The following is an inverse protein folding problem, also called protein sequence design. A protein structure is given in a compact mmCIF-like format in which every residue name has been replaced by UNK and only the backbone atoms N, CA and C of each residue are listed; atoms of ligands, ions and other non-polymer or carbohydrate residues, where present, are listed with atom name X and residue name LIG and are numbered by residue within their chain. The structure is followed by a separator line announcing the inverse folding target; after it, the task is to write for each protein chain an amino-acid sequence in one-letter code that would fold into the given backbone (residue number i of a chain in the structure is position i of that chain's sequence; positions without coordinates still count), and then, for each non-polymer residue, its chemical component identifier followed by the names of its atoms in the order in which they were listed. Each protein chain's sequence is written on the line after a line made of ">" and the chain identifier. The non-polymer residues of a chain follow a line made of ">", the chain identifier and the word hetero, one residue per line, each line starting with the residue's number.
data_IF_096440714160
#
_entry.id   IF_096440714160
#
_cell.length_a   1.000
_cell.length_b   1.000
_cell.length_c   1.000
_cell.angle_alpha   90.00
_cell.angle_beta   90.00
_cell.angle_gamma   90.00
#
_symmetry.space_group_name_H-M   'P 1'
#
loop_
_entity.id
_entity.type
_entity.pdbx_description
1 polymer ?
#
# COMPACT_ATOMS: atom_id res chain seq x y z
N UNK A 1 12.67 17.49 -13.37
CA UNK A 1 13.03 16.39 -13.10
C UNK A 1 13.20 15.18 -14.97
N UNK A 2 13.67 14.42 -14.58
CA UNK A 2 13.66 13.61 -16.21
C UNK A 2 13.38 12.16 -15.80
N UNK A 3 11.91 11.91 -16.15
CA UNK A 3 11.22 10.04 -16.07
C UNK A 3 11.47 10.15 -17.52
N UNK A 4 12.08 9.24 -17.40
CA UNK A 4 11.82 8.01 -19.16
C UNK A 4 10.80 7.14 -18.50
N UNK A 5 9.32 6.94 -19.50
CA UNK A 5 8.83 5.89 -19.56
C UNK A 5 9.03 5.02 -20.76
N UNK A 6 9.09 3.52 -20.37
CA UNK A 6 9.08 2.61 -21.76
C UNK A 6 7.74 1.64 -21.13
N UNK A 7 7.26 2.11 -21.83
CA UNK A 7 5.78 1.23 -21.60
C UNK A 7 4.86 0.77 -22.79
N UNK A 8 4.77 -0.65 -23.12
CA UNK A 8 3.85 -0.67 -24.14
C UNK A 8 2.54 -0.44 -24.05
N UNK A 9 1.83 0.04 -25.27
CA UNK A 9 0.59 0.29 -24.91
C UNK A 9 -0.46 -0.83 -24.56
N UNK A 10 -1.99 -0.54 -23.91
CA UNK A 10 -2.55 -1.34 -23.83
C UNK A 10 -4.06 -2.01 -24.93
N UNK A 11 -4.37 -2.66 -24.98
CA UNK A 11 -5.68 -3.17 -25.43
C UNK A 11 -6.60 -1.92 -25.50
N UNK A 12 -6.98 -1.15 -26.09
CA UNK A 12 -8.30 -0.36 -25.98
C UNK A 12 -9.79 -0.52 -25.86
N UNK A 13 -9.82 -1.75 -26.22
CA UNK A 13 -11.46 -2.56 -26.70
C UNK A 13 -11.32 -2.95 -24.52
N UNK A 14 -10.99 -2.55 -24.00
CA UNK A 14 -11.32 -2.91 -22.43
C UNK A 14 -11.03 -1.77 -21.80
N UNK A 15 -11.79 -2.52 -20.44
CA UNK A 15 -12.01 -1.17 -19.20
C UNK A 15 -10.57 -1.71 -18.52
N UNK A 16 -9.40 -1.13 -18.77
CA UNK A 16 -7.95 -1.24 -17.73
C UNK A 16 -8.17 -0.41 -16.57
N UNK A 17 -8.27 -0.87 -15.49
CA UNK A 17 -7.81 -0.27 -14.04
C UNK A 17 -5.81 -0.29 -13.82
N UNK A 18 -5.58 0.84 -13.50
CA UNK A 18 -4.36 1.35 -12.81
C UNK A 18 -4.14 0.93 -11.47
N UNK A 19 -3.75 0.46 -10.57
CA UNK A 19 -3.06 -0.28 -9.41
C UNK A 19 -1.90 0.08 -9.21
N UNK A 20 -1.57 1.76 -8.35
CA UNK A 20 -0.39 2.26 -7.62
C UNK A 20 -0.83 1.81 -5.95
N UNK A 21 0.71 0.60 -5.72
CA UNK A 21 1.03 0.74 -4.50
C UNK A 21 1.84 2.30 -3.68
N UNK A 22 0.94 2.78 -2.14
CA UNK A 22 1.91 4.00 -1.41
C UNK A 22 2.56 2.81 -0.90
N UNK A 23 3.91 3.67 -0.69
CA UNK A 23 4.73 3.03 -0.11
C UNK A 23 4.70 3.39 1.67
N UNK A 24 3.68 3.06 2.38
CA UNK A 24 3.30 3.50 3.40
C UNK A 24 3.81 2.50 4.44
N UNK A 25 4.17 2.69 5.82
CA UNK A 25 4.83 1.96 6.99
C UNK A 25 4.65 0.26 6.84
N UNK A 26 3.12 0.02 6.70
CA UNK A 26 2.72 -1.68 7.26
C UNK A 26 2.97 -2.30 5.84
N UNK A 27 3.49 -1.71 4.14
CA UNK A 27 3.56 -1.95 3.27
C UNK A 27 2.43 -3.09 2.58
N UNK A 28 1.15 -2.70 3.07
CA UNK A 28 0.21 -3.25 2.79
C UNK A 28 -0.68 -3.31 1.31
N UNK A 29 -0.08 -1.94 1.06
CA UNK A 29 -0.30 -1.80 -0.21
C UNK A 29 0.47 -2.88 -1.83
N UNK A 30 1.91 -2.39 -1.08
CA UNK A 30 2.99 -3.30 -1.61
C UNK A 30 2.85 -4.86 -1.78
N UNK A 31 2.15 -5.16 -0.82
CA UNK A 31 1.89 -6.71 -0.58
C UNK A 31 0.61 -6.89 -1.70
N UNK A 32 -0.10 -6.04 -1.10
CA UNK A 32 -1.34 -6.52 -2.28
C UNK A 32 -0.74 -6.37 -3.99
N UNK A 33 -0.26 -5.20 -4.43
CA UNK A 33 0.34 -5.20 -5.69
C UNK A 33 1.31 -6.69 -5.94
N UNK A 34 2.39 -6.88 -5.06
CA UNK A 34 2.64 -8.07 -5.59
C UNK A 34 2.27 -9.52 -5.47
N UNK A 35 1.03 -9.64 -4.73
CA UNK A 35 0.34 -10.89 -4.81
C UNK A 35 -1.11 -10.56 -5.93
N UNK A 36 -0.94 -9.83 -6.52
CA UNK A 36 -2.08 -9.42 -7.76
C UNK A 36 -1.43 -9.82 -8.92
N UNK A 37 -0.01 -9.24 -9.06
CA UNK A 37 0.70 -9.79 -10.05
C UNK A 37 1.18 -11.28 -10.18
N UNK A 38 1.45 -12.25 -8.98
CA UNK A 38 1.55 -13.30 -8.44
C UNK A 38 0.28 -14.37 -9.35
N UNK A 39 -0.50 -13.69 -8.61
CA UNK A 39 -1.85 -14.52 -8.33
C UNK A 39 -2.73 -14.63 -10.07
N UNK A 40 -2.48 -13.26 -10.81
CA UNK A 40 -2.94 -12.97 -11.84
C UNK A 40 -1.90 -13.46 -13.14
N UNK A 41 -1.03 -14.15 -12.81
CA UNK A 41 -0.07 -14.41 -13.63
C UNK A 41 0.37 -12.87 -14.80
N UNK A 42 0.65 -11.88 -14.06
CA UNK A 42 0.73 -10.98 -14.84
C UNK A 42 1.94 -10.39 -15.81
N UNK A 43 2.14 -9.98 -17.32
CA UNK A 43 3.80 -9.94 -17.83
C UNK A 43 4.38 -8.55 -17.71
N UNK A 44 5.53 -8.77 -17.66
CA UNK A 44 5.90 -7.00 -17.66
C UNK A 44 5.74 -6.53 -18.96
N UNK A 45 5.29 -5.74 -19.04
CA UNK A 45 4.92 -4.35 -19.92
C UNK A 45 5.90 -3.42 -20.50
N UNK A 46 6.76 -2.95 -19.33
CA UNK A 46 7.54 -1.68 -19.43
C UNK A 46 8.35 -1.43 -18.66
N UNK A 47 8.88 -0.52 -18.09
CA UNK A 47 9.59 0.19 -16.38
C UNK A 47 9.87 1.48 -16.74
N UNK A 48 9.91 2.38 -15.45
CA UNK A 48 10.32 3.46 -15.11
C UNK A 48 11.46 4.03 -14.80
N UNK A 49 12.23 4.96 -15.45
CA UNK A 49 13.74 5.09 -14.80
C UNK A 49 13.60 6.85 -14.51
N UNK A 50 13.81 6.83 -13.58
CA UNK A 50 13.74 8.04 -12.85
C UNK A 50 15.14 9.07 -13.07
N UNK A 51 15.97 9.75 -13.32
CA UNK A 51 16.89 9.94 -13.35
C UNK A 51 17.88 10.49 -12.47
N UNK A 52 16.87 11.80 -11.68
CA UNK A 52 17.68 12.34 -10.57
C UNK A 52 17.72 11.27 -9.59
N UNK A 53 16.90 9.93 -9.08
CA UNK A 53 17.59 9.03 -7.94
C UNK A 53 19.10 8.45 -8.51
N UNK A 54 19.71 8.23 -7.25
CA UNK A 54 20.85 7.66 -7.01
C UNK A 54 20.65 6.52 -8.04
N UNK A 55 21.77 5.60 -8.50
CA UNK A 55 21.35 4.26 -9.51
C UNK A 55 20.96 3.59 -7.86
N UNK A 56 20.04 2.63 -8.77
CA UNK A 56 19.33 2.03 -8.12
C UNK A 56 19.02 0.23 -8.92
N UNK A 57 19.07 -0.68 -8.52
CA UNK A 57 18.75 -1.63 -9.62
C UNK A 57 18.11 -2.56 -9.02
N UNK A 58 17.28 -3.30 -9.18
CA UNK A 58 16.60 -4.53 -8.73
C UNK A 58 17.80 -5.66 -9.64
N UNK A 59 17.69 -6.90 -8.77
CA UNK A 59 18.14 -8.07 -9.18
C UNK A 59 17.34 -9.10 -9.63
N UNK A 60 16.82 -10.02 -10.11
CA UNK A 60 15.90 -10.85 -10.27
C UNK A 60 16.53 -11.93 -11.15
N UNK A 61 16.87 -13.08 -10.42
CA UNK A 61 17.13 -13.96 -11.12
C UNK A 61 18.54 -14.07 -11.63
N UNK A 62 19.00 -13.36 -11.43
CA UNK A 62 21.09 -12.88 -11.65
C UNK A 62 20.64 -11.88 -12.97
N UNK A 63 19.26 -11.44 -13.62
CA UNK A 63 19.79 -10.62 -14.42
C UNK A 63 18.99 -8.72 -13.43
N UNK A 64 19.81 -7.91 -14.09
CA UNK A 64 19.46 -6.49 -13.67
C UNK A 64 17.88 -6.08 -14.40
N UNK A 65 17.03 -5.16 -13.44
CA UNK A 65 16.45 -4.87 -14.05
C UNK A 65 15.71 -3.54 -13.34
N UNK A 66 15.28 -2.61 -13.98
CA UNK A 66 14.89 -1.25 -13.49
C UNK A 66 14.10 -1.21 -11.91
N UNK A 67 14.25 -0.57 -11.23
CA UNK A 67 13.77 -0.82 -10.09
C UNK A 67 11.46 -0.54 -10.00
N UNK A 68 11.14 0.40 -10.94
CA UNK A 68 9.57 0.50 -11.34
C UNK A 68 9.04 0.10 -12.09
N UNK A 69 8.61 -1.64 -12.36
CA UNK A 69 8.60 -2.17 -13.69
C UNK A 69 6.72 -2.18 -13.13
N UNK A 70 6.26 -2.17 -14.85
CA UNK A 70 4.89 -2.15 -14.81
C UNK A 70 4.22 -3.72 -15.67
N UNK A 71 3.55 -4.05 -15.09
CA UNK A 71 2.74 -5.49 -14.87
C UNK A 71 1.63 -5.22 -15.72
N UNK A 72 0.85 -6.09 -16.50
CA UNK A 72 -0.60 -5.82 -17.18
C UNK A 72 -0.89 -7.92 -17.14
N UNK A 73 -2.15 -7.95 -16.59
CA UNK A 73 -2.75 -8.76 -16.88
C UNK A 73 -4.17 -8.83 -18.17
N UNK A 74 -3.86 -9.30 -19.04
CA UNK A 74 -4.93 -9.21 -19.93
C UNK A 74 -6.13 -9.91 -19.98
N UNK A 75 -5.97 -10.53 -19.04
CA UNK A 75 -7.45 -11.41 -18.70
C UNK A 75 -8.11 -10.33 -17.84
N UNK A 76 -7.58 -10.00 -16.53
CA UNK A 76 -8.49 -9.16 -15.90
C UNK A 76 -8.43 -7.68 -15.90
N UNK A 77 -7.83 -7.04 -17.01
CA UNK A 77 -7.68 -5.67 -17.75
C UNK A 77 -6.97 -4.95 -15.99
N UNK A 78 -6.04 -5.39 -15.66
CA UNK A 78 -4.96 -4.90 -14.26
C UNK A 78 -3.86 -4.61 -14.85
N UNK A 79 -3.33 -3.42 -14.53
CA UNK A 79 -2.04 -2.74 -14.83
C UNK A 79 -1.98 -2.10 -13.19
N UNK A 80 -0.31 -2.90 -13.31
CA UNK A 80 0.54 -2.26 -12.12
C UNK A 80 1.54 -2.09 -11.94
N UNK A 81 2.10 -1.54 -11.11
CA UNK A 81 3.63 -0.90 -10.92
C UNK A 81 4.18 -1.36 -9.38
N UNK A 82 5.06 -2.38 -10.03
CA UNK A 82 5.74 -3.17 -8.75
C UNK A 82 6.90 -2.28 -8.56
N UNK A 83 7.23 -1.75 -7.08
CA UNK A 83 7.97 -0.84 -6.98
C UNK A 83 9.10 -1.68 -5.76
N UNK A 84 10.28 -2.03 -6.33
CA UNK A 84 11.18 -2.54 -5.67
C UNK A 84 11.73 -1.58 -4.57
N UNK A 85 12.10 -0.45 -4.74
CA UNK A 85 12.02 1.08 -3.81
C UNK A 85 11.22 2.04 -3.87
N UNK A 86 10.93 2.45 -2.74
CA UNK A 86 9.42 3.61 -2.27
C UNK A 86 9.86 5.07 -3.73
N UNK A 87 9.17 5.27 -4.29
CA UNK A 87 9.50 7.02 -4.97
C UNK A 87 10.00 7.72 -4.33
N UNK A 88 10.76 8.64 -4.48
CA UNK A 88 11.90 10.01 -4.08
C UNK A 88 10.40 11.23 -3.33
N UNK A 89 10.36 11.40 -2.29
CA UNK A 89 9.66 12.46 -2.48
C UNK A 89 9.23 13.75 -3.20
N UNK A 90 10.47 14.31 -3.88
CA UNK A 90 10.83 15.36 -4.68
C UNK A 90 10.49 14.85 -5.83
N UNK A 91 9.81 13.86 -6.45
CA UNK A 91 9.37 13.74 -7.45
C UNK A 91 7.79 12.74 -7.62
N UNK A 92 7.29 12.94 -6.95
CA UNK A 92 5.94 12.38 -6.09
C UNK A 92 4.75 12.85 -7.43
N UNK A 93 4.96 14.09 -7.36
CA UNK A 93 3.48 14.99 -8.10
C UNK A 93 3.72 14.76 -9.87
N UNK A 94 5.56 14.82 -10.72
CA UNK A 94 5.79 14.16 -11.67
C UNK A 94 5.54 12.80 -12.34
N UNK A 95 6.37 12.18 -11.08
CA UNK A 95 5.62 10.45 -11.45
C UNK A 95 4.56 10.03 -11.63
N UNK A 96 3.74 10.49 -10.45
CA UNK A 96 2.17 10.26 -10.75
C UNK A 96 1.37 11.14 -12.17
N UNK A 97 1.68 12.22 -12.24
CA UNK A 97 1.24 12.97 -13.39
C UNK A 97 1.87 12.18 -14.83
N UNK A 98 3.10 11.62 -14.98
CA UNK A 98 3.33 10.89 -16.51
C UNK A 98 3.15 9.63 -16.37
N UNK A 99 2.34 8.71 -15.29
CA UNK A 99 1.86 7.70 -15.11
C UNK A 99 -0.10 7.81 -15.64
N UNK A 100 -0.35 8.77 -15.11
CA UNK A 100 -1.80 9.46 -15.13
C UNK A 100 -1.74 9.67 -17.12
N UNK A 101 -0.87 10.47 -17.60
CA UNK A 101 -1.15 10.96 -18.82
C UNK A 101 -1.02 9.74 -19.52
N UNK A 102 0.12 8.80 -19.54
CA UNK A 102 0.11 7.69 -20.22
C UNK A 102 -1.33 6.37 -19.73
N UNK A 103 -2.01 6.39 -18.19
CA UNK A 103 -2.95 5.90 -18.05
C UNK A 103 -4.55 6.63 -19.43
N UNK A 104 -4.28 8.13 -19.53
CA UNK A 104 -5.57 8.51 -20.31
C UNK A 104 -5.30 8.08 -21.68
N UNK A 105 -3.57 8.18 -22.26
CA UNK A 105 -3.81 8.21 -23.89
C UNK A 105 -3.79 6.67 -24.28
N UNK A 106 -3.73 5.58 -23.19
CA UNK A 106 -3.94 3.97 -23.05
C UNK A 106 -5.31 3.75 -22.41
N UNK A 107 -6.16 4.79 -22.64
CA UNK A 107 -7.62 4.79 -22.03
C UNK A 107 -8.27 3.88 -21.06
N UNK A 108 -7.06 4.10 -20.17
CA UNK A 108 -7.64 3.49 -18.52
C UNK A 108 -8.57 4.13 -17.73
N UNK A 109 -9.71 3.36 -17.33
CA UNK A 109 -10.77 3.61 -17.16
C UNK A 109 -10.90 4.26 -15.76
N UNK A 110 -10.15 3.86 -14.60
CA UNK A 110 -10.00 3.89 -13.61
C UNK A 110 -8.30 3.73 -12.91
N UNK A 111 -7.99 4.87 -12.11
CA UNK A 111 -6.97 4.71 -11.23
C UNK A 111 -7.24 4.34 -9.56
N UNK A 112 -6.31 3.29 -9.09
CA UNK A 112 -6.65 3.62 -7.59
C UNK A 112 -4.89 3.65 -7.36
N UNK A 113 -4.87 4.24 -6.02
CA UNK A 113 -3.90 4.12 -5.25
C UNK A 113 -4.15 3.00 -4.19
N UNK A 114 -3.40 2.25 -3.52
CA UNK A 114 -3.14 1.40 -1.97
C UNK A 114 -2.61 2.19 -1.19
N UNK A 115 -3.36 2.33 -0.14
CA UNK A 115 -2.89 2.22 1.45
C UNK A 115 -3.34 1.78 2.61
N UNK A 116 -2.71 2.28 3.86
CA UNK A 116 -3.31 1.70 4.62
C UNK A 116 -3.24 2.83 5.99
N UNK A 117 -4.50 2.96 7.14
CA UNK A 117 -4.07 3.43 8.09
C UNK A 117 -4.51 2.96 9.55
N UNK A 118 -3.72 3.16 10.33
CA UNK A 118 -4.51 2.64 11.49
C UNK A 118 -6.11 2.87 12.07
N UNK A 119 -6.71 1.41 12.50
CA UNK A 119 -8.07 1.16 12.82
C UNK A 119 -8.42 2.83 13.37
N UNK A 120 -9.59 3.11 12.01
CA UNK A 120 -10.54 4.31 12.49
C UNK A 120 -11.89 4.24 14.41
N UNK A 121 -11.83 3.14 14.44
CA UNK A 121 -12.62 2.74 15.82
C UNK A 121 -11.82 1.82 16.62
N UNK A 122 -12.25 1.63 18.21
CA UNK A 122 -10.94 0.68 18.74
C UNK A 122 -10.36 -0.72 18.92
N UNK A 123 -11.02 -1.23 17.12
CA UNK A 123 -10.33 -2.45 17.01
C UNK A 123 -10.51 -1.97 15.28
N UNK A 124 -9.68 -3.36 14.36
CA UNK A 124 -9.44 -3.48 13.32
C UNK A 124 -10.83 -3.88 12.56
N UNK A 125 -11.35 -3.30 11.67
CA UNK A 125 -12.31 -3.73 11.11
C UNK A 125 -12.28 -4.13 9.37
N UNK A 126 -13.12 -4.87 8.72
CA UNK A 126 -12.70 -5.44 7.73
C UNK A 126 -12.94 -4.18 6.54
N UNK A 127 -13.22 -3.02 6.93
CA UNK A 127 -13.78 -1.93 5.79
C UNK A 127 -12.46 -1.42 4.87
N UNK A 128 -12.59 -1.23 3.66
CA UNK A 128 -12.12 -0.25 2.75
C UNK A 128 -12.95 1.40 2.80
N UNK A 129 -11.64 2.03 3.51
CA UNK A 129 -12.13 3.29 3.26
C UNK A 129 -11.96 3.95 1.53
N UNK A 130 -12.20 5.15 1.13
CA UNK A 130 -12.03 5.70 -0.22
C UNK A 130 -11.68 6.60 -0.10
N UNK A 131 -11.22 7.65 -0.48
CA UNK A 131 -11.12 9.15 -0.74
C UNK A 131 -11.00 9.47 -2.59
N UNK A 132 -11.96 10.17 -2.92
CA UNK A 132 -12.38 10.81 -4.42
C UNK A 132 -12.75 11.62 -4.79
N UNK A 133 -12.87 12.33 -6.03
CA UNK A 133 -13.62 13.34 -6.44
C UNK A 133 -15.40 13.08 -6.09
N UNK A 134 -15.95 14.58 -5.83
CA UNK A 134 -17.30 14.59 -5.19
C UNK A 134 -17.69 13.79 -6.10
N UNK A 135 -17.98 13.71 -7.65
CA UNK A 135 -18.41 12.95 -8.58
C UNK A 135 -19.06 11.98 -8.69
N UNK A 136 -17.53 10.87 -7.74
CA UNK A 136 -17.70 9.64 -7.51
C UNK A 136 -17.39 9.44 -6.47
N UNK A 137 -18.09 10.13 -5.48
CA UNK A 137 -18.53 9.14 -4.07
C UNK A 137 -19.19 8.29 -4.19
N UNK A 138 -20.93 8.67 -4.63
CA UNK A 138 -21.61 7.77 -4.47
C UNK A 138 -21.54 5.82 -5.64
N UNK A 139 -20.59 6.10 -6.82
CA UNK A 139 -19.76 4.76 -7.35
C UNK A 139 -19.19 3.96 -6.33
N UNK A 140 -18.54 4.69 -5.75
CA UNK A 140 -17.02 3.81 -5.02
C UNK A 140 -18.20 3.67 -3.58
N UNK A 141 -19.76 3.78 -3.21
CA UNK A 141 -20.28 3.64 -2.36
C UNK A 141 -20.87 2.29 -2.61
N UNK A 142 -21.28 2.17 -3.74
CA UNK A 142 -21.85 0.47 -4.77
C UNK A 142 -20.49 -0.31 -4.59
N UNK A 143 -19.23 -0.02 -4.79
CA UNK A 143 -18.38 -1.40 -4.48
C UNK A 143 -18.64 -1.74 -2.70
N UNK A 144 -19.34 -0.58 -2.01
CA UNK A 144 -19.13 -1.26 -0.58
C UNK A 144 -18.09 -0.42 0.16
N UNK A 145 -17.36 0.38 -0.48
CA UNK A 145 -16.57 0.76 0.27
C UNK A 145 -17.24 2.32 0.92
N UNK A 146 -16.41 2.70 2.19
CA UNK A 146 -16.54 3.85 2.97
C UNK A 146 -16.20 5.14 3.03
N UNK A 147 -16.25 6.18 2.62
CA UNK A 147 -16.06 7.47 2.46
C UNK A 147 -15.23 7.85 3.85
N UNK A 148 -14.07 8.32 3.78
CA UNK A 148 -13.08 9.04 4.31
C UNK A 148 -13.90 10.23 4.57
N UNK A 149 -14.80 10.27 5.87
CA UNK A 149 -15.19 12.01 6.34
C UNK A 149 -14.37 13.26 6.06
N UNK A 150 -13.02 13.53 6.51
CA UNK A 150 -12.24 14.41 7.10
C UNK A 150 -10.92 13.53 7.36
N UNK A 151 -10.21 14.61 6.56
CA UNK A 151 -8.65 14.02 6.64
C UNK A 151 -7.76 15.09 5.52
N UNK A 152 -6.56 14.93 6.28
CA UNK A 152 -5.50 15.58 5.13
C UNK A 152 -4.46 14.28 4.97
N UNK A 153 -4.46 14.38 3.32
CA UNK A 153 -3.28 13.51 2.85
C UNK A 153 -2.27 14.50 2.62
N UNK A 154 -1.08 13.69 2.78
CA UNK A 154 -0.04 13.92 2.05
C UNK A 154 1.30 13.20 1.46
N UNK A 155 1.84 12.86 1.18
CA UNK A 155 2.93 12.25 0.29
C UNK A 155 2.56 11.86 -1.30
N UNK A 156 2.72 10.55 -1.63
CA UNK A 156 2.58 9.79 -2.55
C UNK A 156 0.68 10.06 -2.66
N UNK A 157 0.10 9.60 -1.65
CA UNK A 157 -1.30 10.00 -1.65
C UNK A 157 -1.89 11.13 -2.35
N UNK A 158 -1.31 11.75 -1.15
CA UNK A 158 -1.73 12.95 -1.71
C UNK A 158 -1.36 13.48 -3.24
N UNK A 159 -0.51 13.30 -3.36
CA UNK A 159 0.45 13.95 -4.97
C UNK A 159 -0.75 12.99 -6.08
N UNK A 160 -1.54 11.71 -6.12
CA UNK A 160 -2.37 11.05 -6.68
C UNK A 160 -3.56 11.49 -6.81
N UNK A 161 -3.71 12.29 -5.73
CA UNK A 161 -5.22 12.70 -5.46
C UNK A 161 -5.02 14.09 -6.37
N UNK A 162 -4.47 14.89 -6.13
CA UNK A 162 -3.87 16.30 -6.55
C UNK A 162 -4.19 16.05 -7.77
N UNK A 163 -3.19 14.53 -8.64
CA UNK A 163 -3.49 14.61 -9.90
C UNK A 163 -4.90 14.06 -10.48
N UNK A 164 -5.26 13.57 -10.06
CA UNK A 164 -6.66 12.77 -10.78
C UNK A 164 -7.84 13.51 -10.56
N UNK A 165 -7.56 15.00 -9.95
CA UNK A 165 -8.33 16.00 -10.18
C UNK A 165 -9.01 16.16 -11.78
N UNK A 166 -10.05 16.46 -12.07
CA UNK A 166 -10.47 16.86 -12.99
C UNK A 166 -9.73 16.20 -14.33
N UNK A 167 -9.22 15.04 -14.26
CA UNK A 167 -8.72 14.17 -15.06
C UNK A 167 -10.16 13.04 -15.81
N UNK A 168 -9.36 13.05 -16.80
CA UNK A 168 -10.69 11.94 -17.47
C UNK A 168 -10.56 10.46 -16.99
N UNK A 169 -9.82 10.07 -16.39
CA UNK A 169 -9.70 8.86 -15.26
C UNK A 169 -10.58 8.60 -14.41
N UNK A 170 -11.40 8.11 -13.69
CA UNK A 170 -11.86 7.82 -12.46
C UNK A 170 -10.91 7.65 -11.57
N UNK A 171 -10.08 8.67 -10.55
CA UNK A 171 -9.57 8.18 -9.33
C UNK A 171 -9.94 7.79 -8.14
N UNK A 172 -9.16 6.65 -7.54
CA UNK A 172 -9.74 6.76 -5.95
C UNK A 172 -8.56 6.33 -5.10
N UNK A 173 -8.12 7.31 -4.10
CA UNK A 173 -7.10 6.13 -2.81
C UNK A 173 -8.29 5.31 -2.32
N UNK A 174 -7.29 3.89 -2.01
CA UNK A 174 -8.04 3.15 -1.21
C UNK A 174 -7.05 2.64 0.02
N UNK A 175 -8.01 2.76 0.92
CA UNK A 175 -7.61 2.65 2.40
C UNK A 175 -7.95 1.69 3.53
N UNK A 176 -7.01 0.40 3.34
CA UNK A 176 -7.32 -0.60 4.58
C UNK A 176 -7.38 -0.05 6.09
N UNK A 177 -7.99 -0.96 7.04
CA UNK A 177 -7.41 -0.39 8.12
C UNK A 177 -6.17 -1.49 8.37
N UNK A 178 -4.86 -1.46 8.73
CA UNK A 178 -3.67 -1.98 9.41
C UNK A 178 -3.68 -2.34 11.02
N UNK A 179 -3.52 -4.03 11.07
CA UNK A 179 -3.54 -3.90 12.38
C UNK A 179 -2.06 -3.29 12.87
N UNK A 180 -1.16 -3.47 12.25
CA UNK A 180 0.51 -3.11 12.75
C UNK A 180 0.27 -1.31 13.02
N UNK A 181 -0.27 -0.72 11.65
CA UNK A 181 -0.09 0.51 12.53
C UNK A 181 -1.13 1.14 13.49
N UNK A 182 -2.41 0.22 13.76
CA UNK A 182 -3.43 0.23 14.32
C UNK A 182 -2.89 -0.14 16.25
N UNK A 183 -1.66 -0.87 16.17
CA UNK A 183 -0.62 -1.33 17.21
C UNK A 183 0.34 -0.40 17.91
N UNK A 184 0.80 -0.05 16.05
CA UNK A 184 2.01 1.48 16.61
C UNK A 184 1.10 2.85 17.14
N UNK A 185 0.45 2.99 16.78
CA UNK A 185 -0.95 3.68 17.45
C UNK A 185 -0.89 3.79 19.14
N UNK A 186 -1.84 2.34 19.24
CA UNK A 186 -2.03 2.20 20.29
C UNK A 186 -0.63 2.39 21.57
N UNK A 187 0.33 2.07 20.90
CA UNK A 187 1.70 2.25 21.93
C UNK A 187 1.91 3.94 21.96
N UNK A 188 1.83 4.55 20.80
CA UNK A 188 1.76 5.91 21.00
C UNK A 188 1.00 6.41 22.63
N UNK A 189 -0.17 6.31 22.27
CA UNK A 189 -1.37 6.55 22.93
C UNK A 189 -1.24 6.01 24.08
N UNK A 190 -0.34 5.26 24.19
CA UNK A 190 -0.03 4.68 25.82
C UNK A 190 1.13 4.88 26.69
N UNK A 191 1.47 6.45 25.76
CA UNK A 191 3.24 6.79 25.73
C UNK A 191 4.53 6.38 25.90
N UNK A 192 4.43 5.20 25.73
CA UNK A 192 5.36 4.06 25.61
C UNK A 192 6.09 4.63 24.16
N UNK A 193 5.71 5.40 23.36
CA UNK A 193 6.56 6.13 22.44
C UNK A 193 6.25 7.32 22.30
N UNK A 194 7.70 8.19 22.50
CA UNK A 194 7.94 9.77 22.33
C UNK A 194 7.75 10.23 21.25
N UNK A 195 8.90 9.98 20.38
CA UNK A 195 9.26 10.44 19.60
C UNK A 195 8.96 9.49 17.84
N UNK A 196 8.75 10.70 16.82
CA UNK A 196 8.99 10.10 15.42
C UNK A 196 9.80 8.63 15.23
N UNK A 197 11.10 8.78 15.98
CA UNK A 197 12.27 8.03 15.76
C UNK A 197 11.72 6.62 16.49
N UNK A 198 10.84 6.58 17.65
CA UNK A 198 10.78 5.80 18.74
C UNK A 198 9.88 4.97 17.35
N UNK A 199 9.15 5.56 17.02
CA UNK A 199 7.65 4.88 16.48
C UNK A 199 8.76 4.29 15.25
N UNK A 200 9.76 4.56 14.27
CA UNK A 200 10.29 3.89 13.29
C UNK A 200 11.10 2.97 13.97
N UNK A 201 11.55 3.20 14.80
CA UNK A 201 12.66 1.52 15.47
C UNK A 201 11.59 0.67 15.83
N UNK A 202 10.38 1.11 16.55
CA UNK A 202 9.66 -0.02 16.52
C UNK A 202 8.78 -0.54 15.46
N UNK A 203 8.62 0.30 14.60
CA UNK A 203 7.78 -0.37 13.34
C UNK A 203 8.73 -1.32 13.07
N UNK A 204 10.02 -0.81 12.72
CA UNK A 204 11.18 -2.14 12.04
C UNK A 204 11.50 -2.71 12.49
N UNK A 205 11.40 -2.92 13.74
CA UNK A 205 11.74 -4.19 14.62
C UNK A 205 10.10 -4.81 14.58
N UNK A 206 9.00 -4.95 14.88
CA UNK A 206 7.66 -5.24 14.00
C UNK A 206 7.99 -6.12 13.05
N UNK A 207 7.94 -4.93 12.03
CA UNK A 207 8.14 -5.46 10.47
C UNK A 207 9.15 -6.95 10.46
N UNK A 208 10.66 -6.49 10.77
CA UNK A 208 11.52 -7.58 10.82
C UNK A 208 10.99 -8.94 11.94
N UNK A 209 10.42 -8.69 12.23
CA UNK A 209 9.55 -10.36 13.17
C UNK A 209 8.22 -10.52 12.73
N UNK A 210 7.49 -10.09 12.13
CA UNK A 210 5.76 -10.67 11.96
C UNK A 210 6.20 -9.79 10.37
N UNK A 211 6.36 -9.23 9.44
CA UNK A 211 6.09 -9.10 7.90
C UNK A 211 5.75 -8.16 7.86
N UNK A 212 5.11 -7.88 6.39
CA UNK A 212 3.97 -6.68 6.01
C UNK A 212 2.49 -7.09 6.54
N UNK A 213 1.75 -6.40 6.72
CA UNK A 213 0.42 -6.32 7.24
C UNK A 213 -0.47 -7.00 5.84
N UNK A 214 -0.25 -8.65 5.74
CA UNK A 214 -0.54 -9.20 4.70
C UNK A 214 -2.45 -9.33 5.06
N UNK A 215 -3.06 -8.69 6.34
CA UNK A 215 -4.41 -8.39 6.34
C UNK A 215 -4.81 -7.38 5.91
N UNK A 216 -4.03 -6.37 6.06
CA UNK A 216 -4.97 -5.18 5.16
C UNK A 216 -4.61 -5.26 3.73
N UNK A 217 -3.21 -6.31 3.53
CA UNK A 217 -3.44 -6.48 1.90
C UNK A 217 -4.30 -7.34 1.34
N UNK A 218 -4.75 -8.17 1.98
CA UNK A 218 -6.18 -8.95 1.75
C UNK A 218 -6.90 -8.37 1.23
N UNK A 219 -7.59 -7.05 2.16
CA UNK A 219 -8.41 -5.98 2.20
C UNK A 219 -8.35 -5.45 0.95
N UNK A 220 -7.28 -5.15 0.48
CA UNK A 220 -6.67 -4.20 -0.74
C UNK A 220 -6.95 -5.17 -1.86
N UNK A 221 -6.69 -6.59 -1.83
CA UNK A 221 -6.56 -7.41 -3.13
C UNK A 221 -7.91 -7.56 -3.46
N UNK A 222 -8.63 -7.57 -2.17
CA UNK A 222 -10.49 -7.35 -2.83
C UNK A 222 -11.24 -6.45 -2.71
N UNK A 223 -10.89 -5.72 -2.97
CA UNK A 223 -11.21 -4.47 -3.08
C UNK A 223 -11.06 -4.15 -4.43
N UNK A 224 -9.64 -4.42 -4.89
CA UNK A 224 -9.44 -4.32 -6.25
C UNK A 224 -10.23 -5.17 -7.19
N UNK A 225 -10.23 -6.44 -6.78
CA UNK A 225 -10.95 -7.29 -7.40
C UNK A 225 -12.65 -6.93 -7.87
N UNK A 226 -13.05 -6.60 -6.96
CA UNK A 226 -14.17 -5.59 -6.82
C UNK A 226 -14.32 -4.63 -8.18
N UNK A 227 -13.17 -3.82 -7.78
CA UNK A 227 -13.09 -2.38 -8.64
C UNK A 227 -12.90 -2.74 -10.42
N UNK A 228 -12.55 -4.00 -10.63
CA UNK A 228 -12.20 -4.70 -11.36
C UNK A 228 -12.98 -5.76 -12.77
N UNK A 229 -13.58 -6.06 -11.41
CA UNK A 229 -15.12 -6.95 -11.79
C UNK A 229 -14.07 -8.47 -12.23
N UNK A 230 -12.98 -9.02 -11.46
CA UNK A 230 -12.58 -10.17 -11.43
C UNK A 230 -12.85 -11.04 -10.04
N UNK A 231 -12.38 -12.45 -10.23
CA UNK A 231 -11.81 -13.26 -9.50
C UNK A 231 -10.97 -13.32 -9.40
N UNK A 232 -10.09 -12.67 -7.91
CA UNK A 232 -8.97 -13.49 -7.30
C UNK A 232 -8.83 -15.19 -6.69
N UNK A 233 -7.70 -15.72 -6.14
CA UNK A 233 -7.64 -16.88 -5.35
C UNK A 233 -6.93 -15.89 -4.47
N UNK A 234 -7.82 -15.58 -3.16
CA UNK A 234 -7.14 -15.34 -2.22
C UNK A 234 -6.52 -16.10 -0.94
N UNK A 235 -7.07 -17.62 -1.45
CA UNK A 235 -6.73 -18.52 -0.08
C UNK A 235 -5.56 -18.49 0.41
N UNK A 236 -4.39 -18.44 -0.10
CA UNK A 236 -3.11 -18.76 0.36
C UNK A 236 -2.64 -16.88 1.49
N UNK A 237 -3.29 -16.11 0.83
CA UNK A 237 -2.93 -14.98 1.27
C UNK A 237 -4.36 -14.51 2.78
N UNK A 238 -5.30 -15.54 3.11
CA UNK A 238 -6.03 -15.08 4.38
C UNK A 238 -5.40 -16.25 4.97
N UNK A 239 -5.09 -17.37 4.73
CA UNK A 239 -4.43 -17.99 5.61
C UNK A 239 -2.68 -17.47 6.32
N UNK A 240 -2.19 -16.77 5.01
CA UNK A 240 -0.99 -15.90 6.06
C UNK A 240 -1.73 -14.50 7.37
N UNK A 241 -2.84 -14.32 6.36
CA UNK A 241 -3.39 -12.90 7.38
C UNK A 241 -3.74 -13.70 8.65
N UNK A 242 -3.97 -14.78 9.05
CA UNK A 242 -4.82 -15.53 10.13
C UNK A 242 -3.51 -15.38 11.06
N UNK A 243 -2.44 -16.06 10.45
CA UNK A 243 -1.37 -15.96 11.12
C UNK A 243 -0.46 -14.76 11.68
N UNK A 244 -0.92 -14.12 10.69
CA UNK A 244 -0.12 -12.43 11.04
C UNK A 244 -0.88 -11.73 12.22
N UNK A 245 -2.11 -12.34 11.90
CA UNK A 245 -2.92 -11.47 13.19
C UNK A 245 -2.52 -11.60 14.60
N UNK A 246 -2.34 -13.05 14.24
CA UNK A 246 -2.06 -13.98 16.33
C UNK A 246 -0.26 -13.06 16.14
N UNK A 247 0.40 -13.67 15.50
CA UNK A 247 1.95 -12.74 15.56
C UNK A 247 1.81 -11.02 16.01
N UNK A 248 1.22 -10.47 15.54
CA UNK A 248 1.05 -8.86 15.85
C UNK A 248 0.40 -9.06 17.33
N UNK A 249 -0.57 -9.35 17.87
CA UNK A 249 -1.16 -9.29 18.74
C UNK A 249 -0.26 -10.17 20.23
N UNK A 250 0.47 -11.37 19.52
CA UNK A 250 1.79 -11.66 20.84
C UNK A 250 2.61 -10.61 20.78
N UNK A 251 3.80 -10.07 19.89
CA UNK A 251 4.45 -9.36 19.79
C UNK A 251 3.49 -7.75 20.36
N UNK A 252 2.59 -7.52 20.41
CA UNK A 252 2.24 -6.33 21.01
C UNK A 252 2.01 -6.38 22.54
N UNK A 253 0.87 -7.63 22.53
CA UNK A 253 0.95 -7.51 24.30
C UNK A 253 2.45 -8.23 25.16
N UNK A 254 3.92 -8.47 24.67
CA UNK A 254 4.91 -8.31 24.94
C UNK A 254 5.39 -6.55 24.79
N UNK A 255 5.19 -5.93 24.18
CA UNK A 255 5.94 -4.66 24.21
C UNK A 255 4.76 -3.72 25.22
N UNK A 256 3.75 -4.13 25.56
CA UNK A 256 2.89 -3.51 26.46
C UNK A 256 2.88 -3.96 27.83
N UNK A 257 3.33 -4.90 27.85
CA UNK A 257 3.48 -5.84 29.65
C UNK A 257 4.19 -4.38 30.18
N UNK A 258 4.18 -4.34 31.31
CA UNK A 258 5.39 -3.29 32.20
C UNK A 258 6.75 -3.95 32.10
N UNK A 259 7.82 -3.09 32.24
CA UNK A 259 9.16 -3.99 32.61
C UNK A 259 8.69 -4.91 33.66
N UNK A 260 9.23 -6.04 33.85
CA UNK A 260 9.41 -6.75 35.24
C UNK A 260 10.18 -5.54 36.14
N UNK A 261 10.13 -5.25 37.29
CA UNK A 261 10.85 -4.32 37.67
C UNK A 261 12.32 -5.63 38.13
N UNK A 262 12.85 -5.32 37.66
CA UNK A 262 14.28 -6.12 38.17
C UNK A 262 14.48 -5.52 39.39
N UNK A 263 13.67 -6.54 40.25
CA UNK A 263 14.11 -6.09 42.40
C UNK A 263 15.24 -6.16 41.99
N UNK A 264 16.22 -5.28 42.20
CA UNK A 264 18.04 -4.81 42.25
C UNK A 264 17.76 -5.04 43.91
N UNK A 265 17.96 -6.96 44.38
CA UNK A 265 18.21 -7.13 45.46
C UNK A 265 20.05 -6.32 45.83
N UNK A 266 19.43 -5.08 46.58
CA UNK A 266 20.78 -5.05 47.27
C UNK A 266 21.33 -5.51 48.05
N UNK A 267 22.63 -6.41 48.41
CA UNK A 267 23.14 -7.22 49.07
C UNK A 267 23.17 -6.28 50.55
N UNK A 268 22.93 -6.97 51.28
CA UNK A 268 22.81 -5.92 52.95
C UNK A 268 24.37 -6.69 53.11
N UNK A 269 25.35 -6.17 53.10
CA UNK A 269 26.23 -6.32 53.41
C UNK A 269 26.05 -5.64 55.40
N UNK A 270 26.62 -6.84 56.08
CA UNK A 270 26.85 -6.53 57.62
C UNK A 270 28.33 -6.72 57.59
#
# INVERSE_FOLDING_TARGET
>A
VRLEVKISGLPRDRKNTLVISCPEPSLAGVVAVEYLVDTLAMEEIGAIKIAEMPPVIAVIDGAAKLPYRIFYSRQAGVVTIRQHVPVPPHVYSEFINKLLDWAEENKVRMAVCLSAIPAMGEREGDKVYFVTEEGLVERFKQYGFEPIREATVTGLEGAFLDAVLGRSVDGALLVAESRLLTAIKRLTDSGKVATHRDVMLILNDLIGRVGPDVGAALKLVNAVARLAEIQVDTSKLQDHASKYAFLVEKNIEALLRPAARAEKEVPVVF
#
